data_IF_996519943193
#
_entry.id   IF_996519943193
#
_cell.length_a   1.000
_cell.length_b   1.000
_cell.length_c   1.000
_cell.angle_alpha   90.00
_cell.angle_beta   90.00
_cell.angle_gamma   90.00
#
_symmetry.space_group_name_H-M   'P 1'
#
loop_
_entity.id
_entity.type
_entity.pdbx_description
1 polymer ?
#
# COMPACT_ATOMS: atom_id res chain seq x y z
N UNK A 1 2.56 4.18 -14.26
CA UNK A 1 0.71 3.70 -15.05
C UNK A 1 0.36 4.79 -16.04
N UNK A 2 0.24 4.71 -17.47
CA UNK A 2 -0.30 5.53 -17.96
C UNK A 2 -1.67 5.54 -18.16
N UNK A 3 -2.48 6.55 -17.72
CA UNK A 3 -3.58 7.18 -17.58
C UNK A 3 -4.05 8.24 -18.22
N UNK A 4 -4.74 8.68 -19.22
CA UNK A 4 -5.48 9.66 -20.05
C UNK A 4 -4.10 10.52 -20.41
N UNK A 5 -3.21 10.02 -21.63
CA UNK A 5 -2.15 10.84 -21.69
C UNK A 5 -0.87 11.33 -20.48
N UNK A 6 -1.43 10.85 -19.34
CA UNK A 6 -0.35 11.39 -17.94
C UNK A 6 0.30 10.10 -17.54
N UNK A 7 1.42 10.59 -17.03
CA UNK A 7 2.26 9.43 -16.72
C UNK A 7 1.75 9.89 -15.43
N UNK A 8 1.38 8.16 -14.20
CA UNK A 8 1.00 8.21 -13.08
C UNK A 8 3.00 7.72 -12.73
N UNK A 9 3.57 8.35 -11.44
CA UNK A 9 4.27 7.83 -10.69
C UNK A 9 3.92 7.50 -9.68
N UNK A 10 4.42 6.04 -9.17
CA UNK A 10 4.00 5.49 -8.23
C UNK A 10 4.84 5.06 -7.12
N UNK A 11 5.11 4.60 -6.06
CA UNK A 11 6.17 3.92 -5.34
C UNK A 11 5.65 2.36 -4.58
N UNK A 12 6.43 1.38 -4.72
CA UNK A 12 6.17 0.05 -4.13
C UNK A 12 7.41 -0.57 -3.16
N UNK A 13 7.22 -1.08 -1.96
CA UNK A 13 8.12 -1.34 -1.67
C UNK A 13 7.94 -1.42 0.42
N UNK A 14 8.80 -1.73 0.98
CA UNK A 14 8.07 -2.18 2.40
C UNK A 14 8.62 -0.45 3.34
N UNK A 15 7.36 -0.30 4.17
CA UNK A 15 7.09 1.16 4.77
C UNK A 15 6.86 0.57 5.95
N UNK A 16 7.87 1.90 7.27
CA UNK A 16 7.19 1.65 8.71
C UNK A 16 6.17 2.64 8.40
N UNK A 17 5.60 2.64 9.58
CA UNK A 17 3.93 3.62 9.52
C UNK A 17 3.94 4.25 10.60
N UNK A 18 4.26 5.90 11.10
CA UNK A 18 4.61 6.06 12.54
C UNK A 18 3.00 7.65 12.57
N UNK A 19 1.92 7.16 12.99
CA UNK A 19 0.79 7.57 13.15
C UNK A 19 -0.31 6.70 14.46
N UNK A 20 -1.04 7.84 14.29
CA UNK A 20 -2.21 7.35 15.06
C UNK A 20 -3.11 6.08 15.03
N UNK A 21 -3.40 5.29 15.56
CA UNK A 21 -4.27 4.13 15.08
C UNK A 21 -5.37 4.56 14.45
N UNK A 22 -6.61 5.34 14.50
CA UNK A 22 -7.56 5.60 13.73
C UNK A 22 -7.33 5.85 12.50
N UNK A 23 -5.48 6.39 12.05
CA UNK A 23 -5.31 6.76 10.70
C UNK A 23 -4.71 5.94 9.80
N UNK A 24 -4.52 4.56 10.75
CA UNK A 24 -4.08 3.34 10.14
C UNK A 24 -5.44 2.32 9.79
N UNK A 25 -6.30 2.24 10.55
CA UNK A 25 -7.37 1.77 9.89
C UNK A 25 -7.88 2.51 8.22
N UNK A 26 -7.86 3.90 8.92
CA UNK A 26 -8.57 4.90 7.87
C UNK A 26 -7.74 4.68 6.25
N UNK A 27 -6.10 4.84 6.63
CA UNK A 27 -5.45 3.85 5.67
C UNK A 27 -5.42 2.95 4.64
N UNK A 28 -5.52 2.13 5.79
CA UNK A 28 -5.72 0.23 5.45
C UNK A 28 -7.23 -0.11 4.48
N UNK A 29 -8.15 0.59 5.17
CA UNK A 29 -9.46 0.45 4.61
C UNK A 29 -9.55 1.21 3.40
N UNK A 30 -9.13 3.02 3.04
CA UNK A 30 -9.24 3.27 2.09
C UNK A 30 -8.13 3.17 1.05
N UNK A 31 -7.33 2.95 1.55
CA UNK A 31 -5.33 2.97 0.68
C UNK A 31 -4.94 3.63 1.13
N UNK A 32 -3.77 4.42 1.00
CA UNK A 32 -3.03 5.42 1.44
C UNK A 32 -2.43 6.17 0.08
N UNK A 33 -2.80 7.78 0.13
CA UNK A 33 -2.51 8.26 -0.52
C UNK A 33 -3.81 8.59 -1.56
N UNK A 34 -3.33 8.73 -2.90
CA UNK A 34 -4.50 9.24 -3.98
C UNK A 34 -5.09 8.18 -4.61
N UNK A 35 -6.15 8.48 -6.07
CA UNK A 35 -6.11 7.75 -6.87
C UNK A 35 -6.36 6.15 -6.31
N UNK A 36 -6.95 5.79 -5.02
CA UNK A 36 -7.72 4.42 -4.25
C UNK A 36 -8.41 3.55 -5.71
N UNK A 37 -9.45 4.40 -6.02
CA UNK A 37 -10.44 3.91 -6.81
C UNK A 37 -9.59 3.93 -8.14
N UNK A 38 -8.09 3.93 -8.80
CA UNK A 38 -7.80 3.69 -9.56
C UNK A 38 -6.96 2.26 -9.57
N UNK A 39 -6.92 1.69 -8.50
CA UNK A 39 -5.70 0.84 -8.02
C UNK A 39 -4.66 1.15 -7.53
N UNK A 40 -4.25 2.08 -6.77
CA UNK A 40 -3.26 2.62 -5.92
C UNK A 40 -3.01 3.05 -4.21
N UNK A 41 -2.16 2.67 -3.77
CA UNK A 41 -2.17 2.89 -2.25
C UNK A 41 -2.97 1.76 -1.54
N UNK A 42 -3.44 0.59 -1.97
CA UNK A 42 -3.25 -0.15 -0.97
C UNK A 42 -2.17 -1.34 -0.24
N UNK A 43 -2.79 -1.46 1.03
CA UNK A 43 -1.07 -2.43 1.38
C UNK A 43 -1.93 -3.12 2.29
N UNK A 44 -0.73 -4.33 2.73
CA UNK A 44 -0.73 -5.03 3.76
C UNK A 44 0.25 -5.09 4.80
N UNK A 45 -0.14 -5.97 5.68
CA UNK A 45 0.53 -5.29 7.25
C UNK A 45 1.67 -6.48 6.68
N UNK A 46 2.62 -6.28 7.18
CA UNK A 46 3.93 -7.19 6.83
C UNK A 46 4.12 -7.62 8.39
N UNK A 47 3.97 -9.34 8.77
CA UNK A 47 4.94 -9.73 9.88
C UNK A 47 6.05 -9.62 10.11
N UNK A 48 7.02 -8.99 10.90
CA UNK A 48 8.25 -9.25 11.19
C UNK A 48 8.43 -10.23 12.22
N UNK A 49 8.38 -11.27 11.89
CA UNK A 49 8.39 -12.53 12.90
C UNK A 49 8.59 -13.71 12.51
N UNK A 50 8.13 -14.22 10.81
CA UNK A 50 8.85 -15.37 10.55
C UNK A 50 9.24 -15.35 9.29
N UNK A 51 10.67 -15.78 9.26
CA UNK A 51 11.21 -15.99 7.94
C UNK A 51 10.13 -16.62 6.33
N UNK A 52 11.16 -15.86 5.19
CA UNK A 52 10.41 -16.38 3.78
C UNK A 52 9.94 -18.06 3.72
N UNK A 53 8.39 -17.93 3.72
CA UNK A 53 7.89 -19.17 3.38
C UNK A 53 6.29 -18.91 3.12
N UNK A 54 6.11 -18.21 2.11
CA UNK A 54 5.31 -18.31 1.04
C UNK A 54 5.28 -17.25 0.19
N UNK A 55 6.41 -17.66 -0.89
CA UNK A 55 6.12 -17.50 -2.87
C UNK A 55 5.18 -18.82 -2.91
N UNK A 56 4.14 -19.11 -2.96
CA UNK A 56 3.14 -19.61 -3.49
C UNK A 56 1.64 -19.27 -4.20
N UNK A 57 1.81 -18.60 -4.99
CA UNK A 57 1.23 -19.26 -6.68
C UNK A 57 1.24 -17.82 -7.50
#
# INVERSE_FOLDING_TARGET
>A
VMYRDTVIKGWTGVYELDLPEPFFHLAYDAGLGAKNSQGFGMVEIIETGRGESDQRD
#
